data_IF_441465516089
#
_entry.id   IF_441465516089
#
_cell.length_a   1.000
_cell.length_b   1.000
_cell.length_c   1.000
_cell.angle_alpha   90.00
_cell.angle_beta   90.00
_cell.angle_gamma   90.00
#
_symmetry.space_group_name_H-M   'P 1'
#
loop_
_entity.id
_entity.type
_entity.pdbx_description
1 polymer ?
#
# COMPACT_ATOMS: atom_id res chain seq x y z
N UNK A 1 -30.46 -4.98 17.05
CA UNK A 1 -29.29 -4.70 16.97
C UNK A 1 -29.45 -3.30 17.86
N UNK A 2 -29.49 -2.92 19.13
CA UNK A 2 -29.80 -2.22 20.52
C UNK A 2 -28.83 -0.69 19.57
N UNK A 3 -29.65 0.30 20.08
CA UNK A 3 -29.34 1.68 19.26
C UNK A 3 -27.94 2.65 20.52
N UNK A 4 -28.18 1.80 21.48
CA UNK A 4 -26.41 1.91 21.98
C UNK A 4 -25.64 1.49 21.70
N UNK A 5 -26.01 0.03 21.23
CA UNK A 5 -24.81 -0.50 20.79
C UNK A 5 -24.30 -0.57 19.55
N UNK A 6 -25.44 0.19 18.72
CA UNK A 6 -24.71 1.23 17.19
C UNK A 6 -24.12 2.14 17.50
N UNK A 7 -24.28 3.31 18.39
CA UNK A 7 -23.54 4.08 18.50
C UNK A 7 -22.35 4.05 18.91
N UNK A 8 -22.12 2.58 19.84
CA UNK A 8 -20.46 2.42 20.57
C UNK A 8 -19.68 1.56 19.25
N UNK A 9 -20.27 1.24 18.50
CA UNK A 9 -19.32 0.47 17.48
C UNK A 9 -19.06 1.74 16.49
N UNK A 10 -20.55 2.81 16.15
CA UNK A 10 -19.54 3.65 15.69
C UNK A 10 -18.54 4.79 16.29
N UNK A 11 -18.82 5.17 17.62
CA UNK A 11 -17.76 5.71 18.06
C UNK A 11 -16.11 4.41 18.24
N UNK A 12 -16.03 3.62 18.26
CA UNK A 12 -15.27 2.82 18.49
C UNK A 12 -14.73 2.46 16.66
N UNK A 13 -15.22 2.28 15.58
CA UNK A 13 -14.75 2.45 14.21
C UNK A 13 -14.53 4.00 13.98
N UNK A 14 -14.74 5.19 14.47
CA UNK A 14 -14.46 6.69 13.90
C UNK A 14 -13.39 6.57 15.07
N UNK A 15 -12.99 6.38 16.11
CA UNK A 15 -11.78 6.50 16.57
C UNK A 15 -10.59 5.48 15.72
N UNK A 16 -11.10 4.36 15.37
CA UNK A 16 -9.98 3.29 15.11
C UNK A 16 -9.45 3.85 13.57
N UNK A 17 -10.36 4.92 13.01
CA UNK A 17 -10.45 5.37 11.79
C UNK A 17 -9.17 6.46 12.24
N UNK A 18 -9.84 7.51 13.30
CA UNK A 18 -8.98 9.09 13.30
C UNK A 18 -7.42 8.46 13.80
N UNK A 19 -7.26 7.15 14.37
CA UNK A 19 -6.20 6.77 14.50
C UNK A 19 -4.78 6.04 13.30
N UNK A 20 -5.74 5.85 12.43
CA UNK A 20 -5.36 5.08 11.79
C UNK A 20 -4.57 6.80 10.87
N UNK A 21 -5.41 7.20 10.40
CA UNK A 21 -5.07 8.58 9.54
C UNK A 21 -4.27 9.32 10.27
N UNK A 22 -4.24 9.60 11.49
CA UNK A 22 -2.88 10.53 12.64
C UNK A 22 -1.78 9.59 11.99
N UNK A 23 -1.86 7.71 12.22
CA UNK A 23 -0.48 7.17 11.96
C UNK A 23 -0.15 7.33 10.96
N UNK A 24 -0.68 7.37 9.66
CA UNK A 24 -0.57 7.52 8.39
C UNK A 24 -0.14 8.35 7.71
N UNK A 25 -0.87 9.89 8.63
CA UNK A 25 0.08 10.80 8.25
C UNK A 25 1.30 11.09 8.71
N UNK A 26 1.41 10.80 10.03
CA UNK A 26 2.88 10.88 10.86
C UNK A 26 3.46 9.94 9.77
N UNK A 27 3.79 8.67 9.42
CA UNK A 27 4.48 7.87 8.75
C UNK A 27 4.87 8.34 7.29
N UNK A 28 3.96 9.25 6.51
CA UNK A 28 4.19 9.60 5.19
C UNK A 28 4.83 11.05 5.56
N UNK A 29 4.97 11.64 6.65
CA UNK A 29 5.65 12.91 6.53
C UNK A 29 7.43 12.62 6.99
N UNK A 30 7.64 11.47 7.94
CA UNK A 30 8.74 10.76 8.16
C UNK A 30 9.26 10.08 6.75
N UNK A 31 8.39 9.42 6.23
CA UNK A 31 9.32 8.81 4.93
C UNK A 31 9.44 9.56 3.62
N UNK A 32 8.99 11.01 3.65
CA UNK A 32 9.07 12.20 2.58
C UNK A 32 10.52 12.92 3.10
N UNK A 33 10.58 12.74 4.42
CA UNK A 33 11.80 13.60 5.20
C UNK A 33 12.88 12.73 5.21
N UNK A 34 12.73 11.02 4.57
CA UNK A 34 13.95 10.58 4.29
C UNK A 34 14.28 10.28 3.15
N UNK A 35 13.04 11.09 2.39
CA UNK A 35 13.87 10.93 0.96
C UNK A 35 13.28 10.01 0.33
N UNK A 36 12.61 9.17 0.93
CA UNK A 36 11.57 7.67 0.57
C UNK A 36 10.26 7.73 0.72
N UNK A 37 9.48 6.82 -0.53
CA UNK A 37 8.29 7.27 -0.12
C UNK A 37 7.70 5.86 0.84
N UNK A 38 8.22 4.52 1.07
CA UNK A 38 8.00 3.75 1.75
C UNK A 38 9.03 3.72 2.51
N UNK A 39 9.06 3.42 4.15
CA UNK A 39 9.93 3.08 4.87
C UNK A 39 10.21 1.55 5.12
N UNK A 40 9.29 0.66 4.55
CA UNK A 40 9.12 -0.66 4.61
C UNK A 40 9.18 -0.77 3.18
N UNK A 41 10.61 -1.94 2.98
CA UNK A 41 10.64 -2.38 1.81
C UNK A 41 9.86 -3.12 0.92
N UNK A 42 9.24 -3.87 1.89
CA UNK A 42 8.20 -5.08 1.76
C UNK A 42 6.65 -3.78 0.50
N UNK A 43 6.79 -2.96 1.36
CA UNK A 43 5.84 -1.98 0.76
C UNK A 43 6.20 -1.58 -0.86
N UNK A 44 7.40 -1.44 -1.00
CA UNK A 44 8.36 -0.96 -2.52
C UNK A 44 7.93 -2.07 -3.22
N UNK A 45 8.29 -3.75 -3.12
CA UNK A 45 7.66 -4.65 -3.72
C UNK A 45 6.76 -4.89 -4.01
N UNK A 46 5.43 -4.79 -3.53
CA UNK A 46 4.30 -4.78 -3.61
C UNK A 46 3.72 -4.01 -4.62
N UNK A 47 4.17 -2.73 -4.90
CA UNK A 47 3.70 -1.41 -6.08
C UNK A 47 4.56 -1.44 -7.31
N UNK A 48 5.51 -2.05 -7.32
CA UNK A 48 6.68 -2.32 -8.34
C UNK A 48 5.91 -3.47 -9.13
N UNK A 49 4.92 -5.22 -8.10
CA UNK A 49 4.56 -5.90 -8.68
C UNK A 49 3.39 -5.49 -9.61
N UNK A 50 2.85 -4.81 -8.72
CA UNK A 50 1.54 -4.26 -9.29
C UNK A 50 1.70 -3.15 -10.34
N UNK A 51 2.59 -2.74 -10.50
CA UNK A 51 2.83 -1.83 -11.78
C UNK A 51 3.23 -2.67 -13.32
N UNK A 52 3.92 -3.84 -12.94
CA UNK A 52 4.43 -4.50 -13.65
C UNK A 52 2.97 -5.18 -14.70
N UNK A 53 2.06 -5.67 -13.57
CA UNK A 53 0.72 -6.20 -13.88
C UNK A 53 -0.11 -5.53 -15.10
N UNK A 54 0.33 -4.07 -14.07
CA UNK A 54 -0.89 -2.98 -15.35
C UNK A 54 0.02 -2.60 -16.36
N UNK A 55 1.28 -2.64 -16.05
CA UNK A 55 1.90 -2.77 -17.50
C UNK A 55 1.87 -4.08 -18.54
N UNK A 56 1.54 -5.00 -17.87
CA UNK A 56 1.58 -6.69 -18.83
C UNK A 56 3.09 -7.05 -18.95
N UNK A 57 4.09 -6.38 -17.73
CA UNK A 57 5.13 -6.89 -17.29
C UNK A 57 5.45 -8.52 -17.01
N UNK A 58 6.50 -9.36 -17.17
CA UNK A 58 6.73 -10.10 -16.20
C UNK A 58 6.59 -9.63 -14.73
N UNK A 59 5.82 -10.75 -13.85
CA UNK A 59 5.45 -10.38 -12.64
C UNK A 59 7.18 -11.04 -11.68
N UNK A 60 7.91 -9.98 -11.41
CA UNK A 60 9.05 -10.36 -10.58
C UNK A 60 9.62 -9.09 -10.21
N UNK A 61 10.34 -9.05 -8.78
CA UNK A 61 10.84 -7.94 -8.00
C UNK A 61 12.48 -8.53 -8.06
N UNK A 62 13.25 -7.53 -8.24
CA UNK A 62 14.80 -7.70 -8.40
C UNK A 62 15.89 -8.31 -9.10
N UNK A 63 15.55 -9.55 -9.59
CA UNK A 63 16.28 -10.39 -10.52
C UNK A 63 15.76 -11.65 -10.41
N UNK A 64 16.63 -12.46 -11.82
CA UNK A 64 15.69 -13.35 -12.71
C UNK A 64 14.98 -14.46 -12.05
N UNK A 65 16.28 -14.60 -10.69
CA UNK A 65 16.14 -15.98 -9.52
C UNK A 65 15.03 -15.62 -7.97
N UNK A 66 14.78 -14.06 -8.00
CA UNK A 66 14.07 -13.82 -7.00
C UNK A 66 12.36 -13.78 -7.61
N UNK A 67 12.47 -15.03 -8.39
CA UNK A 67 11.14 -15.21 -8.63
C UNK A 67 10.00 -15.29 -7.23
N UNK A 68 10.65 -15.28 -6.29
CA UNK A 68 10.25 -15.97 -4.47
C UNK A 68 8.77 -15.22 -4.34
N UNK A 69 7.92 -16.24 -5.06
CA UNK A 69 6.30 -15.44 -4.77
C UNK A 69 5.76 -14.62 -3.67
N UNK A 70 5.26 -13.54 -3.31
CA UNK A 70 4.21 -12.77 -2.61
C UNK A 70 3.00 -13.20 -3.56
N UNK A 71 2.22 -13.31 -2.66
CA UNK A 71 0.50 -13.70 -3.41
C UNK A 71 0.47 -12.53 -4.22
N UNK A 72 -0.11 -13.06 -5.55
CA UNK A 72 -0.32 -12.21 -6.25
C UNK A 72 -1.19 -11.05 -6.13
N UNK A 73 -2.72 -11.77 -4.92
CA UNK A 73 -3.87 -11.26 -5.15
C UNK A 73 -3.96 -9.73 -4.58
N UNK A 74 -2.71 -9.32 -3.63
CA UNK A 74 -2.40 -7.64 -2.77
C UNK A 74 -1.95 -6.92 -4.58
N UNK A 75 -0.99 -7.69 -5.15
CA UNK A 75 -0.65 -6.46 -6.57
C UNK A 75 -1.73 -6.54 -7.38
N UNK A 76 -2.81 -7.72 -7.72
CA UNK A 76 -3.96 -7.29 -8.59
C UNK A 76 -4.98 -6.52 -7.93
N UNK A 77 -4.79 -6.21 -6.56
CA UNK A 77 -5.87 -5.11 -6.55
C UNK A 77 -5.52 -3.92 -6.24
N UNK A 78 -4.06 -3.79 -6.28
CA UNK A 78 -3.07 -2.54 -6.16
C UNK A 78 -3.35 -2.25 -7.59
N UNK A 79 -2.82 -3.07 -8.98
CA UNK A 79 -2.89 -2.85 -10.44
C UNK A 79 -3.70 -1.51 -10.96
N UNK A 80 -4.93 -1.71 -10.64
CA UNK A 80 -5.35 -0.40 -11.37
C UNK A 80 -5.07 0.95 -10.90
N UNK A 81 -4.62 1.05 -9.82
CA UNK A 81 -4.38 2.44 -8.52
C UNK A 81 -2.52 2.16 -9.08
N UNK A 82 -1.87 1.28 -9.79
CA UNK A 82 -0.96 1.43 -10.35
C UNK A 82 -0.16 1.86 -11.86
N UNK A 83 -1.50 1.42 -12.38
CA UNK A 83 -1.37 1.82 -14.48
C UNK A 83 -1.36 3.40 -14.44
N UNK A 84 -0.12 3.30 -15.22
CA UNK A 84 0.38 4.96 -16.13
C UNK A 84 1.31 5.46 -14.34
N UNK A 85 1.69 4.98 -13.91
CA UNK A 85 2.68 5.59 -12.65
C UNK A 85 4.21 4.68 -13.10
N UNK A 86 4.93 5.46 -12.72
CA UNK A 86 6.51 4.37 -12.57
C UNK A 86 7.26 4.16 -11.25
N UNK A 87 7.18 2.99 -10.78
CA UNK A 87 7.59 2.89 -9.23
C UNK A 87 9.13 3.08 -9.77
N UNK A 88 9.53 3.42 -10.42
CA UNK A 88 11.60 4.21 -10.55
C UNK A 88 11.44 5.34 -10.10
N UNK A 89 10.15 6.48 -10.44
CA UNK A 89 10.60 7.68 -9.80
C UNK A 89 9.84 8.35 -8.61
N UNK A 90 9.14 7.18 -8.08
CA UNK A 90 8.56 7.52 -6.53
C UNK A 90 7.58 8.83 -6.49
N UNK A 91 7.38 8.92 -8.12
CA UNK A 91 5.75 9.98 -7.99
C UNK A 91 4.74 9.33 -8.25
N UNK A 92 3.82 9.08 -7.51
CA UNK A 92 2.64 8.63 -6.86
C UNK A 92 1.63 9.75 -6.32
#
# INVERSE_FOLDING_TARGET
MNIHSRRWLLAILLVAFLLRLAAASYWQRAAQSEGRLFRLGDSHSYWTLASQIASGLPYQYESPESRIFRAPLYPLVLAPLASGRDPATGVW
#
